data_IF_785677999026
#
_entry.id   IF_785677999026
#
_cell.length_a   1.000
_cell.length_b   1.000
_cell.length_c   1.000
_cell.angle_alpha   90.00
_cell.angle_beta   90.00
_cell.angle_gamma   90.00
#
_symmetry.space_group_name_H-M   'P 1'
#
loop_
_entity.id
_entity.type
_entity.pdbx_description
1 polymer ?
#
# COMPACT_ATOMS: atom_id res chain seq x y z
N UNK A 1 -22.31 -11.36 12.45
CA UNK A 1 -21.06 -11.52 11.09
C UNK A 1 -19.69 -12.58 11.58
N UNK A 2 -18.89 -13.11 11.26
CA UNK A 2 -17.80 -13.55 11.45
C UNK A 2 -16.82 -12.62 12.24
N UNK A 3 -16.24 -12.64 13.35
CA UNK A 3 -15.04 -12.36 14.24
C UNK A 3 -13.88 -12.38 13.73
N UNK A 4 -13.76 -11.43 12.83
CA UNK A 4 -11.81 -11.29 11.97
C UNK A 4 -11.63 -10.48 12.29
N UNK A 5 -9.79 -10.87 12.69
CA UNK A 5 -9.01 -10.31 13.20
C UNK A 5 -7.64 -10.45 11.79
N UNK A 6 -6.48 -9.54 11.93
CA UNK A 6 -5.14 -9.98 11.39
C UNK A 6 -4.24 -9.95 12.61
N UNK A 7 -3.34 -10.51 12.00
CA UNK A 7 -1.89 -10.10 12.82
C UNK A 7 -0.53 -10.51 11.56
N UNK A 8 0.32 -9.77 12.37
CA UNK A 8 1.69 -9.97 11.46
C UNK A 8 1.67 -11.96 11.45
N UNK A 9 3.06 -12.35 10.88
CA UNK A 9 3.11 -13.78 10.68
C UNK A 9 3.93 -14.00 11.68
N UNK A 10 4.01 -15.11 12.12
CA UNK A 10 5.42 -15.56 13.18
C UNK A 10 6.71 -15.25 12.90
N UNK A 11 7.41 -14.51 13.81
CA UNK A 11 9.25 -14.51 13.35
C UNK A 11 9.37 -15.83 12.97
N UNK A 12 9.00 -17.24 13.40
CA UNK A 12 9.71 -18.57 12.49
C UNK A 12 9.28 -18.21 11.42
N UNK A 13 8.00 -18.27 11.44
CA UNK A 13 7.92 -18.44 9.72
C UNK A 13 8.33 -17.54 8.48
N UNK A 14 8.62 -16.13 9.22
CA UNK A 14 9.56 -15.26 8.68
C UNK A 14 11.15 -15.69 8.27
N UNK A 15 11.59 -16.58 9.10
CA UNK A 15 12.97 -16.96 9.01
C UNK A 15 12.95 -17.83 8.16
N UNK A 16 11.92 -18.88 8.38
CA UNK A 16 11.69 -20.44 7.56
C UNK A 16 12.00 -19.74 5.87
N UNK A 17 11.36 -18.57 5.72
CA UNK A 17 10.78 -18.11 4.35
C UNK A 17 12.57 -18.13 3.85
N UNK A 18 13.30 -16.74 4.70
CA UNK A 18 14.84 -16.06 5.03
C UNK A 18 15.86 -17.01 4.41
N UNK A 19 15.76 -18.14 5.33
CA UNK A 19 16.71 -19.31 5.13
C UNK A 19 16.60 -20.04 3.90
N UNK A 20 15.49 -20.41 3.48
CA UNK A 20 15.28 -20.85 2.33
C UNK A 20 16.03 -19.89 1.36
N UNK A 21 15.27 -18.81 0.94
CA UNK A 21 16.04 -17.95 0.12
C UNK A 21 17.73 -17.68 0.02
N UNK A 22 18.01 -17.71 1.25
CA UNK A 22 19.46 -17.53 1.55
C UNK A 22 20.49 -18.84 1.34
N UNK A 23 20.04 -20.00 0.81
CA UNK A 23 20.42 -21.16 0.18
C UNK A 23 20.41 -20.77 -0.99
N UNK A 24 19.68 -19.94 -2.00
CA UNK A 24 20.43 -19.63 -3.52
C UNK A 24 20.58 -18.09 -3.98
N UNK A 25 20.29 -17.24 -3.26
CA UNK A 25 20.74 -15.61 -2.93
C UNK A 25 21.66 -15.56 -1.73
N UNK A 26 22.39 -14.33 -2.38
CA UNK A 26 23.27 -14.13 -1.55
C UNK A 26 22.31 -12.87 -0.60
N UNK A 27 21.84 -11.88 -1.11
CA UNK A 27 20.93 -11.26 -0.12
C UNK A 27 18.94 -11.13 -0.37
N UNK A 28 18.64 -10.69 0.42
CA UNK A 28 17.17 -10.55 -0.05
C UNK A 28 17.04 -9.23 0.41
N UNK A 29 15.88 -8.81 -0.25
CA UNK A 29 15.05 -7.70 -0.26
C UNK A 29 13.82 -8.01 0.63
N UNK A 30 13.11 -7.44 1.53
CA UNK A 30 12.20 -7.78 2.61
C UNK A 30 11.48 -6.67 2.63
N UNK A 31 10.08 -7.08 1.71
CA UNK A 31 8.80 -5.58 1.75
C UNK A 31 7.53 -6.43 2.87
N UNK A 32 7.50 -5.69 4.08
CA UNK A 32 6.61 -6.04 4.59
C UNK A 32 5.48 -4.77 4.50
N UNK A 33 4.63 -4.74 4.56
CA UNK A 33 3.48 -3.75 4.76
C UNK A 33 3.93 -2.47 5.70
N UNK A 34 3.45 -1.49 5.12
CA UNK A 34 3.74 -0.42 5.97
C UNK A 34 3.77 -0.67 7.61
N UNK A 35 5.12 0.07 8.05
CA UNK A 35 5.28 -0.01 9.41
C UNK A 35 4.28 0.48 10.32
N UNK A 36 2.92 1.71 9.79
CA UNK A 36 2.56 2.40 10.16
C UNK A 36 0.88 1.38 10.67
N UNK A 37 1.04 0.52 9.99
CA UNK A 37 -0.08 -0.66 9.66
C UNK A 37 0.15 -2.18 10.63
N UNK A 38 1.21 -2.28 10.55
CA UNK A 38 1.95 -3.94 11.08
C UNK A 38 2.66 -3.80 11.63
N UNK A 39 3.21 -4.22 12.61
CA UNK A 39 5.01 -4.36 13.61
C UNK A 39 5.35 -5.52 12.65
N UNK A 40 5.04 -6.08 11.34
CA UNK A 40 5.93 -7.21 10.74
C UNK A 40 7.20 -6.30 10.75
N UNK A 41 7.39 -4.99 9.86
CA UNK A 41 8.76 -4.31 9.73
C UNK A 41 9.50 -3.79 10.89
N UNK A 42 8.97 -3.76 11.50
CA UNK A 42 9.72 -4.14 13.72
C UNK A 42 10.47 -5.12 13.68
N UNK A 43 9.39 -6.19 13.57
CA UNK A 43 9.59 -7.39 14.08
C UNK A 43 10.98 -7.95 12.85
N UNK A 44 10.35 -7.86 11.55
CA UNK A 44 11.64 -8.21 10.38
C UNK A 44 13.38 -7.37 10.78
N UNK A 45 12.91 -6.17 11.17
CA UNK A 45 14.50 -5.40 11.10
C UNK A 45 14.78 -5.97 13.01
N UNK A 46 14.13 -6.27 13.61
CA UNK A 46 14.87 -7.10 15.00
C UNK A 46 15.76 -8.34 14.42
N UNK A 47 15.01 -9.37 13.82
CA UNK A 47 15.13 -10.66 13.29
C UNK A 47 16.65 -10.68 12.14
N UNK A 48 16.43 -9.43 11.47
CA UNK A 48 17.54 -8.70 10.77
C UNK A 48 18.92 -8.72 10.89
N UNK A 49 19.15 -8.39 12.27
CA UNK A 49 20.20 -7.91 12.87
C UNK A 49 20.87 -9.40 13.65
N UNK A 50 19.95 -10.89 13.81
CA UNK A 50 20.45 -11.67 13.99
C UNK A 50 21.83 -12.16 13.37
N UNK A 51 23.17 -12.68 13.65
CA UNK A 51 24.24 -12.79 13.22
C UNK A 51 24.09 -13.50 11.73
N UNK A 52 23.36 -14.53 11.46
CA UNK A 52 22.89 -15.11 10.36
C UNK A 52 22.32 -14.29 8.94
N UNK A 53 21.77 -13.14 9.64
CA UNK A 53 20.99 -12.29 8.76
C UNK A 53 21.41 -10.88 8.65
N UNK A 54 22.44 -10.70 8.94
CA UNK A 54 22.98 -9.13 9.39
C UNK A 54 23.68 -9.10 7.99
N UNK A 55 23.53 -7.95 7.30
CA UNK A 55 24.18 -7.71 5.92
C UNK A 55 23.55 -8.33 4.80
N UNK A 56 22.48 -9.43 5.16
CA UNK A 56 21.93 -10.06 3.98
C UNK A 56 20.39 -10.03 3.78
N UNK A 57 19.91 -9.62 5.35
CA UNK A 57 18.40 -9.39 5.12
C UNK A 57 18.19 -7.80 4.79
N UNK A 58 17.82 -7.19 3.90
CA UNK A 58 18.02 -5.63 4.03
C UNK A 58 15.85 -5.55 3.90
N UNK A 59 15.51 -5.27 5.23
CA UNK A 59 14.12 -4.56 5.29
C UNK A 59 13.88 -3.09 4.80
N UNK A 60 12.88 -3.18 4.04
CA UNK A 60 12.23 -1.86 3.48
C UNK A 60 11.09 -1.62 4.39
N UNK A 61 10.97 -0.17 4.34
CA UNK A 61 9.73 0.86 5.17
C UNK A 61 9.18 1.42 3.71
N UNK A 62 8.73 1.11 2.93
CA UNK A 62 8.14 1.49 1.50
C UNK A 62 6.75 2.41 2.22
N UNK A 63 6.45 2.13 3.39
CA UNK A 63 4.73 2.96 3.81
C UNK A 63 4.00 2.46 3.34
N UNK A 64 4.04 1.57 2.35
CA UNK A 64 2.74 1.21 1.11
C UNK A 64 2.14 -0.61 1.94
N UNK A 65 0.87 -0.71 1.27
CA UNK A 65 0.20 -1.52 1.67
C UNK A 65 -0.55 -2.11 0.08
N UNK A 66 -1.04 -2.76 -0.16
CA UNK A 66 -1.98 -3.57 -1.68
C UNK A 66 -1.37 -2.95 -2.64
N UNK A 67 -2.10 -2.76 -3.86
CA UNK A 67 -1.78 -2.09 -5.11
C UNK A 67 -0.03 -1.50 -5.06
N UNK A 68 0.22 -0.57 -4.37
CA UNK A 68 1.16 0.05 -4.30
C UNK A 68 2.48 -0.44 -4.19
N UNK A 69 2.36 -1.76 -2.82
CA UNK A 69 3.40 -2.16 -1.95
C UNK A 69 3.71 -3.30 -3.86
N UNK A 70 2.60 -3.62 -3.91
CA UNK A 70 2.76 -4.61 -5.69
C UNK A 70 3.60 -4.04 -6.77
N UNK A 71 3.70 -2.60 -6.74
CA UNK A 71 4.25 -2.19 -8.19
C UNK A 71 5.45 -1.90 -7.73
N UNK A 72 5.94 -1.23 -5.97
CA UNK A 72 7.24 -1.51 -5.79
C UNK A 72 8.07 -2.90 -5.54
N UNK A 73 7.33 -3.96 -5.48
CA UNK A 73 7.66 -5.30 -5.87
C UNK A 73 8.36 -5.42 -6.99
N UNK A 74 7.52 -4.88 -8.53
CA UNK A 74 7.53 -4.99 -10.02
C UNK A 74 8.43 -4.13 -9.82
N UNK A 75 9.09 -2.89 -9.36
CA UNK A 75 10.11 -2.26 -9.61
C UNK A 75 11.29 -2.32 -9.08
N UNK A 76 11.30 -3.15 -8.12
CA UNK A 76 12.24 -3.79 -7.58
C UNK A 76 12.99 -5.00 -8.19
N UNK A 77 12.42 -5.80 -9.19
CA UNK A 77 12.94 -6.61 -9.78
C UNK A 77 13.39 -6.17 -11.59
N UNK A 78 12.46 -4.94 -11.74
CA UNK A 78 12.87 -4.47 -12.83
C UNK A 78 14.67 -3.67 -12.18
N UNK A 79 14.85 -2.93 -11.53
CA UNK A 79 15.79 -2.66 -10.97
C UNK A 79 16.99 -3.83 -10.55
N UNK A 80 16.93 -5.03 -10.12
CA UNK A 80 17.87 -6.22 -10.25
C UNK A 80 18.05 -6.81 -11.46
N UNK A 81 17.36 -6.72 -12.32
CA UNK A 81 17.30 -6.93 -13.88
C UNK A 81 18.67 -5.60 -14.97
N UNK A 82 18.44 -5.05 -14.00
CA UNK A 82 19.22 -3.57 -14.70
C UNK A 82 20.77 -3.96 -13.67
N UNK A 83 20.66 -4.44 -12.30
CA UNK A 83 22.03 -4.56 -11.78
C UNK A 83 21.93 -3.71 -10.76
N UNK A 84 21.31 -3.30 -10.17
CA UNK A 84 21.28 -2.22 -9.23
C UNK A 84 21.46 -2.95 -7.83
N UNK A 85 22.36 -2.52 -6.76
CA UNK A 85 22.87 -3.05 -5.54
C UNK A 85 21.29 -2.82 -4.64
N UNK A 86 21.62 -3.96 -3.91
CA UNK A 86 20.33 -4.26 -2.95
C UNK A 86 20.11 -3.11 -2.31
N UNK A 87 21.20 -2.39 -1.28
CA UNK A 87 21.07 -1.36 -0.81
C UNK A 87 20.69 -0.07 -1.44
N UNK A 88 21.14 0.04 -2.31
CA UNK A 88 20.64 1.48 -3.73
C UNK A 88 19.07 0.92 -3.30
N UNK A 89 18.61 -0.22 -4.06
CA UNK A 89 17.60 -0.76 -4.15
C UNK A 89 16.62 -0.12 -2.85
N UNK A 90 17.28 -0.88 -1.97
CA UNK A 90 16.17 -0.09 -0.53
C UNK A 90 15.95 1.81 -0.66
N UNK A 91 17.00 2.19 -0.35
CA UNK A 91 17.24 3.42 -0.71
C UNK A 91 16.32 3.97 -1.53
N UNK A 92 15.91 3.89 -2.69
CA UNK A 92 15.47 4.57 -3.88
C UNK A 92 13.64 3.75 -3.51
N UNK A 93 13.50 2.86 -2.89
CA UNK A 93 12.06 2.38 -2.54
C UNK A 93 11.36 3.10 -1.86
N UNK A 94 12.15 3.43 -0.59
CA UNK A 94 12.18 4.06 0.66
C UNK A 94 11.89 5.65 0.49
N UNK A 95 12.56 6.35 -0.22
CA UNK A 95 12.04 7.70 -0.80
C UNK A 95 11.23 7.85 -1.89
N UNK A 96 10.86 6.14 -2.96
CA UNK A 96 9.62 6.15 -3.85
C UNK A 96 8.31 6.53 -2.78
N UNK A 97 8.25 5.61 -1.51
CA UNK A 97 7.13 5.61 -0.80
C UNK A 97 6.56 7.01 0.30
N UNK A 98 7.70 7.83 -0.03
CA UNK A 98 7.07 9.28 0.67
C UNK A 98 5.96 9.92 -0.91
N UNK A 99 6.13 9.55 -1.72
CA UNK A 99 5.83 10.01 -3.20
C UNK A 99 4.61 9.45 -3.57
N UNK A 100 3.57 8.41 -2.85
CA UNK A 100 2.76 7.57 -2.84
C UNK A 100 1.54 8.34 -2.40
N UNK A 101 0.31 8.12 -2.79
CA UNK A 101 -1.32 8.86 -2.03
C UNK A 101 -1.98 7.94 -2.43
N UNK A 102 -2.84 7.14 -1.63
CA UNK A 102 -4.12 6.40 -1.58
C UNK A 102 -5.06 6.61 -0.73
N UNK A 103 -6.02 6.53 -1.81
CA UNK A 103 -7.55 7.15 -1.13
C UNK A 103 -8.78 5.75 -1.15
N UNK A 104 -8.95 5.02 -0.10
CA UNK A 104 -9.13 4.43 0.67
C UNK A 104 -11.10 4.47 0.70
N UNK A 105 -12.02 4.02 -0.23
CA UNK A 105 -13.86 3.91 0.21
C UNK A 105 -13.39 3.04 1.02
N UNK A 106 -14.52 2.60 1.91
CA UNK A 106 -15.20 1.67 2.83
C UNK A 106 -16.29 1.78 2.95
N UNK A 107 -16.87 0.80 2.87
CA UNK A 107 -17.97 0.23 3.26
C UNK A 107 -18.20 0.25 4.80
N UNK A 108 -17.48 -0.30 5.32
CA UNK A 108 -17.79 0.02 7.14
C UNK A 108 -15.92 0.17 7.37
N UNK A 109 -16.23 0.93 9.07
CA UNK A 109 -14.56 1.49 9.58
C UNK A 109 -14.85 0.00 10.64
N UNK A 110 -15.76 -0.36 10.92
CA UNK A 110 -16.02 -1.91 11.91
C UNK A 110 -14.44 -2.45 12.18
N UNK A 111 -13.95 -3.16 11.53
CA UNK A 111 -13.06 -3.74 11.00
C UNK A 111 -11.42 -3.08 11.21
N UNK A 112 -10.76 -2.02 10.98
CA UNK A 112 -10.48 -1.07 11.11
C UNK A 112 -10.10 -0.84 12.71
N UNK A 113 -10.98 -0.24 13.10
CA UNK A 113 -11.47 0.07 14.08
C UNK A 113 -11.40 -0.63 15.66
N UNK A 114 -11.31 -2.31 15.28
CA UNK A 114 -11.39 -2.89 15.89
C UNK A 114 -9.99 -3.68 16.14
N UNK A 115 -9.50 -3.51 14.67
CA UNK A 115 -7.71 -3.68 14.52
C UNK A 115 -6.55 -2.68 15.19
N UNK A 116 -7.43 -1.15 15.63
CA UNK A 116 -6.62 -0.12 16.22
C UNK A 116 -5.56 0.41 14.82
N UNK A 117 -6.38 0.10 13.58
CA UNK A 117 -5.22 0.80 12.18
C UNK A 117 -5.79 1.88 11.43
N UNK A 118 -6.51 3.06 12.41
CA UNK A 118 -7.28 4.11 12.08
C UNK A 118 -6.43 4.90 13.44
N UNK A 119 -6.11 6.13 12.63
CA UNK A 119 -6.25 7.16 13.35
C UNK A 119 -7.69 7.71 14.62
N UNK A 120 -7.43 8.53 16.02
CA UNK A 120 -8.54 8.86 16.32
C UNK A 120 -9.88 9.83 15.55
N UNK A 121 -9.22 10.28 14.67
CA UNK A 121 -10.07 11.19 13.82
C UNK A 121 -10.62 10.26 13.12
N UNK A 122 -9.89 9.76 12.23
CA UNK A 122 -10.65 8.51 11.53
C UNK A 122 -11.78 7.32 12.21
N UNK A 123 -11.25 7.20 13.36
CA UNK A 123 -12.46 6.75 13.94
C UNK A 123 -13.32 6.99 14.60
N UNK A 124 -13.39 8.62 15.01
CA UNK A 124 -14.72 9.29 15.03
C UNK A 124 -15.62 9.37 13.98
N UNK A 125 -15.02 8.92 12.87
CA UNK A 125 -16.05 9.27 11.68
C UNK A 125 -17.40 8.26 11.97
N UNK A 126 -17.58 7.33 13.05
CA UNK A 126 -18.85 6.75 13.21
C UNK A 126 -19.29 6.19 12.39
N UNK A 127 -20.33 5.40 12.58
CA UNK A 127 -21.07 4.68 11.85
C UNK A 127 -22.95 4.59 11.60
N UNK A 128 -22.61 5.57 10.94
CA UNK A 128 -24.14 6.08 10.26
C UNK A 128 -24.75 5.54 9.10
N UNK A 129 -25.99 5.20 9.15
CA UNK A 129 -26.38 4.39 8.07
C UNK A 129 -26.41 5.00 6.78
N UNK A 130 -25.43 4.49 5.83
CA UNK A 130 -25.36 5.08 4.73
C UNK A 130 -24.33 5.94 4.80
N UNK A 131 -23.27 6.17 5.36
CA UNK A 131 -22.33 6.82 5.46
C UNK A 131 -20.71 5.64 5.14
N UNK A 132 -20.43 6.61 3.91
CA UNK A 132 -18.98 5.47 3.51
C UNK A 132 -17.44 6.74 3.42
N UNK A 133 -17.12 5.96 4.54
CA UNK A 133 -16.19 6.80 4.94
C UNK A 133 -14.87 6.63 3.72
N UNK A 134 -13.98 7.68 3.31
CA UNK A 134 -13.06 7.86 2.54
C UNK A 134 -11.92 8.38 3.51
N UNK A 135 -10.90 7.64 3.74
CA UNK A 135 -9.89 7.40 4.55
C UNK A 135 -8.75 7.83 3.07
N UNK A 136 -7.28 8.18 3.80
CA UNK A 136 -5.87 8.81 2.76
C UNK A 136 -4.68 7.90 3.91
N UNK A 137 -4.15 7.05 3.02
CA UNK A 137 -2.55 6.87 3.86
C UNK A 137 -1.33 7.36 2.99
N UNK A 138 -0.80 8.29 3.64
CA UNK A 138 0.33 8.99 3.60
C UNK A 138 0.95 8.68 4.53
N UNK A 139 2.42 8.40 4.22
CA UNK A 139 3.71 8.41 5.25
C UNK A 139 3.05 6.70 6.26
N UNK A 140 2.33 6.00 5.66
CA UNK A 140 2.06 4.51 6.43
C UNK A 140 0.99 4.68 7.79
N UNK A 141 0.08 6.07 7.71
CA UNK A 141 -0.74 5.92 8.23
C UNK A 141 -2.30 6.27 8.16
N UNK A 142 -3.06 5.51 8.11
CA UNK A 142 -4.88 5.69 7.62
C UNK A 142 -5.54 6.81 8.89
N UNK A 143 -5.93 7.72 7.71
CA UNK A 143 -6.35 9.38 7.89
C UNK A 143 -7.26 9.42 7.61
N UNK A 144 -8.72 10.06 8.22
CA UNK A 144 -9.76 10.71 7.67
C UNK A 144 -9.45 11.78 6.48
N UNK A 145 -10.64 11.15 5.50
CA UNK A 145 -10.17 12.64 4.42
C UNK A 145 -11.59 12.86 4.45
N UNK A 146 -12.56 12.09 3.76
CA UNK A 146 -14.04 12.46 3.46
C UNK A 146 -15.09 11.70 4.41
N UNK A 147 -16.13 11.88 4.52
CA UNK A 147 -17.81 11.23 4.72
C UNK A 147 -18.71 11.35 2.91
N UNK A 148 -19.22 10.30 3.04
CA UNK A 148 -20.06 10.07 1.44
C UNK A 148 -21.00 9.33 1.89
N UNK A 149 -22.44 10.12 1.13
CA UNK A 149 -23.58 9.15 1.24
C UNK A 149 -23.52 8.15 -0.43
N UNK A 150 -23.32 6.85 0.58
CA UNK A 150 -23.57 5.84 -0.63
C UNK A 150 -21.70 5.87 -1.50
N UNK A 151 -21.84 4.37 -1.89
CA UNK A 151 -20.25 3.64 -2.71
C UNK A 151 -20.22 4.85 -3.46
N UNK A 152 -20.94 4.88 -4.75
CA UNK A 152 -20.73 5.69 -5.74
C UNK A 152 -20.72 7.09 -5.72
N UNK A 153 -20.54 7.94 -5.01
CA UNK A 153 -20.58 9.02 -4.37
C UNK A 153 -19.19 8.82 -3.67
N UNK A 154 -18.60 7.82 -2.58
CA UNK A 154 -17.15 7.74 -2.54
C UNK A 154 -16.04 7.84 -3.09
N UNK A 155 -16.86 6.42 -4.66
CA UNK A 155 -15.81 6.30 -5.72
C UNK A 155 -15.48 7.65 -6.25
N UNK A 156 -16.18 8.54 -6.44
CA UNK A 156 -16.51 9.56 -7.71
C UNK A 156 -15.61 10.71 -6.49
N UNK A 157 -15.85 11.08 -5.52
CA UNK A 157 -15.09 11.37 -4.69
C UNK A 157 -13.29 11.48 -4.65
N UNK A 158 -12.74 10.05 -4.50
CA UNK A 158 -11.88 9.08 -4.42
C UNK A 158 -11.01 9.75 -5.80
N UNK A 159 -11.73 9.66 -6.80
CA UNK A 159 -11.36 9.93 -8.21
C UNK A 159 -11.07 11.49 -8.42
N UNK A 160 -12.00 12.26 -7.61
CA UNK A 160 -11.30 13.93 -8.13
C UNK A 160 -10.43 13.90 -6.51
N UNK A 161 -10.38 13.57 -5.63
CA UNK A 161 -9.51 14.06 -5.25
C UNK A 161 -7.84 13.17 -5.67
N UNK A 162 -7.83 12.19 -6.81
CA UNK A 162 -6.75 11.66 -7.29
C UNK A 162 -6.31 12.50 -8.49
N UNK A 163 -7.57 13.51 -8.96
CA UNK A 163 -7.22 14.03 -9.89
C UNK A 163 -6.38 15.72 -9.19
N UNK A 164 -6.90 15.84 -8.41
CA UNK A 164 -6.62 17.35 -7.43
C UNK A 164 -4.99 16.65 -6.93
N UNK A 165 -5.18 15.71 -6.67
CA UNK A 165 -3.46 14.82 -6.08
C UNK A 165 -2.28 15.20 -7.11
N UNK A 166 -2.74 14.11 -8.24
CA UNK A 166 -1.89 14.96 -9.50
C UNK A 166 -1.28 16.22 -9.90
N UNK A 167 -2.44 16.57 -9.87
CA UNK A 167 -1.86 18.15 -10.39
C UNK A 167 -1.69 19.03 -9.46
N UNK A 168 -1.46 18.71 -8.49
CA UNK A 168 -0.95 19.37 -7.06
C UNK A 168 0.85 18.80 -6.70
N UNK A 169 1.00 18.18 -6.95
CA UNK A 169 2.13 16.73 -6.45
C UNK A 169 2.57 15.66 -6.61
N UNK A 170 1.83 15.54 -8.57
CA UNK A 170 2.30 14.25 -9.26
C UNK A 170 2.67 15.20 -10.71
N UNK A 171 2.41 16.17 -11.28
CA UNK A 171 2.18 16.50 -12.41
C UNK A 171 3.72 16.38 -12.83
N UNK A 172 4.83 16.66 -12.39
CA UNK A 172 6.25 16.15 -12.85
C UNK A 172 6.07 14.61 -13.34
N UNK A 173 6.00 13.80 -12.44
CA UNK A 173 5.65 12.39 -12.80
C UNK A 173 4.77 12.12 -13.97
N UNK A 174 3.98 12.84 -14.20
CA UNK A 174 2.91 12.65 -15.26
C UNK A 174 3.00 12.80 -16.49
N UNK A 175 3.53 14.30 -16.58
CA UNK A 175 4.59 15.17 -17.94
C UNK A 175 5.56 13.89 -18.30
N UNK A 176 6.37 13.65 -17.42
CA UNK A 176 7.54 12.31 -17.45
C UNK A 176 6.75 11.08 -18.43
N UNK A 177 5.84 10.62 -18.11
CA UNK A 177 5.41 9.66 -18.30
C UNK A 177 5.91 8.31 -16.65
N UNK A 178 5.94 8.82 -15.77
CA UNK A 178 6.22 8.40 -14.71
C UNK A 178 5.16 7.89 -13.67
N UNK A 179 3.83 8.32 -14.12
CA UNK A 179 3.00 8.08 -13.05
C UNK A 179 2.22 6.73 -13.43
N UNK A 180 1.94 5.84 -12.69
CA UNK A 180 1.08 4.69 -12.49
C UNK A 180 -0.35 5.25 -11.98
N UNK A 181 -0.78 4.57 -12.22
CA UNK A 181 -2.35 4.74 -11.37
C UNK A 181 -2.49 2.98 -10.83
N UNK A 182 -2.74 2.86 -9.75
CA UNK A 182 -2.97 1.45 -9.14
C UNK A 182 -4.42 1.61 -8.62
N UNK A 183 -4.98 0.53 -8.67
CA UNK A 183 -6.26 0.24 -8.31
C UNK A 183 -6.50 -0.84 -7.51
N UNK A 184 -7.32 -1.29 -6.20
CA UNK A 184 -7.54 -2.35 -5.57
C UNK A 184 -9.14 -1.98 -5.25
N UNK A 185 -10.07 -3.21 -5.34
CA UNK A 185 -10.91 -3.86 -4.82
C UNK A 185 -11.40 -4.79 -4.29
N UNK A 186 -12.04 -4.87 -3.08
CA UNK A 186 -12.78 -5.93 -2.81
C UNK A 186 -14.18 -6.41 -3.19
N UNK A 187 -14.51 -5.62 -4.47
CA UNK A 187 -15.87 -6.42 -4.92
C UNK A 187 -16.23 -7.07 -6.01
N UNK A 188 -17.34 -7.18 -6.60
CA UNK A 188 -17.39 -8.82 -7.59
C UNK A 188 -16.81 -8.16 -8.73
N UNK A 189 -16.20 -9.31 -9.68
CA UNK A 189 -15.57 -9.16 -11.09
C UNK A 189 -16.28 -8.12 -11.82
N UNK A 190 -17.55 -7.84 -11.74
CA UNK A 190 -18.16 -7.03 -12.41
C UNK A 190 -18.14 -5.03 -12.21
N UNK A 191 -18.17 -5.16 -10.84
CA UNK A 191 -17.81 -4.08 -9.91
C UNK A 191 -16.84 -3.53 -9.65
N UNK A 192 -15.80 -4.05 -10.45
CA UNK A 192 -14.18 -3.95 -10.49
C UNK A 192 -13.89 -3.72 -12.08
N UNK A 193 -14.71 -4.38 -12.97
CA UNK A 193 -14.14 -4.04 -14.48
C UNK A 193 -14.45 -3.08 -14.38
N UNK A 194 -16.22 -2.53 -14.23
CA UNK A 194 -16.53 -0.81 -14.11
C UNK A 194 -15.90 0.54 -13.81
N UNK A 195 -15.30 -0.32 -12.59
CA UNK A 195 -14.65 1.01 -11.75
C UNK A 195 -13.11 0.87 -12.12
N UNK A 196 -12.28 0.31 -12.94
CA UNK A 196 -11.49 0.27 -13.29
C UNK A 196 -11.70 1.27 -14.78
N UNK A 197 -12.87 0.82 -15.73
CA UNK A 197 -13.21 1.64 -16.98
C UNK A 197 -13.53 3.06 -16.64
N UNK A 198 -14.45 3.31 -15.02
CA UNK A 198 -14.57 4.62 -14.94
C UNK A 198 -12.80 5.40 -14.43
N UNK A 199 -12.01 4.77 -14.10
CA UNK A 199 -10.93 5.22 -13.86
C UNK A 199 -10.03 5.69 -15.45
N UNK A 200 -10.22 5.03 -16.02
CA UNK A 200 -9.58 4.94 -17.12
C UNK A 200 -10.82 6.46 -17.97
N UNK A 201 -11.25 6.27 -17.63
CA UNK A 201 -12.21 7.73 -18.76
C UNK A 201 -11.35 8.57 -18.03
N UNK A 202 -11.45 9.25 -16.73
CA UNK A 202 -10.91 10.00 -15.92
C UNK A 202 -9.52 10.50 -15.95
N UNK A 203 -8.93 9.34 -16.46
CA UNK A 203 -7.07 9.45 -16.95
C UNK A 203 -6.74 8.83 -18.00
N UNK A 204 -6.64 9.24 -19.05
CA UNK A 204 -6.68 8.66 -20.64
C UNK A 204 -5.38 8.55 -20.24
N UNK A 205 -4.43 7.54 -20.73
CA UNK A 205 -3.34 7.45 -21.23
C UNK A 205 -2.11 7.12 -20.08
N UNK A 206 -2.97 7.38 -18.99
CA UNK A 206 -1.96 6.57 -17.88
C UNK A 206 -2.33 5.29 -17.58
N UNK A 207 -1.12 4.66 -17.14
CA UNK A 207 -1.12 3.14 -16.88
C UNK A 207 -1.99 2.93 -15.65
N UNK A 208 -2.85 1.83 -15.81
CA UNK A 208 -3.24 1.09 -14.36
C UNK A 208 -2.70 -0.11 -14.14
N UNK A 209 -2.24 -0.14 -12.91
CA UNK A 209 -1.96 -1.87 -12.55
C UNK A 209 -3.64 -1.71 -11.52
N UNK A 210 -4.22 -3.08 -11.66
CA UNK A 210 -4.99 -3.26 -10.90
C UNK A 210 -5.19 -4.92 -10.29
N UNK A 211 -4.87 -5.02 -8.72
CA UNK A 211 -5.40 -5.99 -7.97
C UNK A 211 -6.42 -6.11 -7.60
#
# INVERSE_FOLDING_TARGET
GADISTSQPSPTAVMEIWDKALEEYEKILYMPISSGLSSSYNTAMMLAQEEKYEGRVLVVDDGQVAAPLHQMILDTLDMIEKGYEAEHIRELLEKAGDRMMIYIALQTLEFLKKGGRVTPAAAALGSVFNIKPILKLQTGKLDSFKKCHGMQKAKKTAIEAMQTEIRENFQDALNDGALHLLASSSGTDEENAAWVEEIKEVFPGVPILYD
#
